data_IF_806166763017
#
_entry.id   IF_806166763017
#
_cell.length_a   1.000
_cell.length_b   1.000
_cell.length_c   1.000
_cell.angle_alpha   90.00
_cell.angle_beta   90.00
_cell.angle_gamma   90.00
#
_symmetry.space_group_name_H-M   'P 1'
#
loop_
_entity.id
_entity.type
_entity.pdbx_description
1 polymer ?
#
# COMPACT_ATOMS: atom_id res chain seq x y z
N UNK A 1 -22.34 3.75 -28.32
CA UNK A 1 -21.36 4.09 -27.32
C UNK A 1 -22.01 4.45 -25.99
N UNK A 2 -21.98 4.41 -24.84
CA UNK A 2 -22.59 4.86 -23.67
C UNK A 2 -21.63 5.49 -22.83
N UNK A 3 -22.21 6.79 -22.51
CA UNK A 3 -20.86 7.58 -21.28
C UNK A 3 -21.10 7.51 -20.12
N UNK A 4 -20.83 7.07 -18.85
CA UNK A 4 -20.72 7.04 -17.63
C UNK A 4 -20.12 7.33 -17.04
N UNK A 5 -19.92 7.74 -15.41
CA UNK A 5 -19.05 7.65 -14.51
C UNK A 5 -18.63 6.66 -14.22
N UNK A 6 -16.65 6.60 -13.83
CA UNK A 6 -15.92 5.87 -13.57
C UNK A 6 -16.96 4.80 -12.28
N UNK A 7 -17.55 5.83 -11.37
CA UNK A 7 -18.40 5.48 -10.06
C UNK A 7 -18.96 4.66 -10.35
N UNK A 8 -19.89 4.77 -11.69
CA UNK A 8 -21.09 4.29 -12.22
C UNK A 8 -20.14 2.48 -12.60
N UNK A 9 -19.39 2.78 -13.81
CA UNK A 9 -18.87 1.88 -14.36
C UNK A 9 -18.43 0.39 -13.59
N UNK A 10 -18.07 1.05 -12.12
CA UNK A 10 -17.46 0.19 -11.19
C UNK A 10 -18.49 -0.58 -10.74
N UNK A 11 -19.63 0.11 -10.38
CA UNK A 11 -21.30 -0.50 -9.59
C UNK A 11 -21.28 -1.40 -11.03
N UNK A 12 -21.30 -1.31 -11.96
CA UNK A 12 -21.12 -2.30 -13.56
C UNK A 12 -20.64 -3.38 -13.33
N UNK A 13 -19.17 -3.23 -12.86
CA UNK A 13 -18.63 -4.60 -12.94
C UNK A 13 -18.76 -5.38 -11.83
N UNK A 14 -19.30 -4.49 -10.80
CA UNK A 14 -19.77 -5.68 -9.68
C UNK A 14 -20.60 -6.41 -9.92
N UNK A 15 -22.05 -5.75 -10.24
CA UNK A 15 -22.95 -6.19 -10.66
C UNK A 15 -23.14 -7.43 -11.87
N UNK A 16 -22.13 -7.03 -13.15
CA UNK A 16 -21.65 -8.04 -14.22
C UNK A 16 -20.58 -9.21 -13.84
N UNK A 17 -20.07 -8.45 -12.58
CA UNK A 17 -19.56 -9.84 -11.59
C UNK A 17 -20.42 -10.79 -11.19
N UNK A 18 -21.60 -10.70 -10.37
CA UNK A 18 -22.64 -11.47 -9.67
C UNK A 18 -23.24 -12.37 -10.77
N UNK A 19 -23.95 -11.28 -12.17
CA UNK A 19 -24.41 -11.89 -13.31
C UNK A 19 -23.81 -13.24 -13.79
N UNK A 20 -21.82 -13.01 -14.34
CA UNK A 20 -21.43 -13.89 -14.78
C UNK A 20 -21.38 -15.14 -13.58
N UNK A 21 -20.85 -14.74 -12.61
CA UNK A 21 -21.39 -16.15 -11.14
C UNK A 21 -22.42 -16.71 -11.48
N UNK A 22 -23.50 -16.11 -11.55
CA UNK A 22 -25.00 -16.82 -11.99
C UNK A 22 -24.98 -17.21 -12.94
N UNK A 23 -24.53 -17.00 -13.98
CA UNK A 23 -24.90 -17.35 -15.42
C UNK A 23 -24.39 -18.49 -15.66
N UNK A 24 -22.85 -18.88 -15.07
CA UNK A 24 -21.78 -20.16 -14.67
C UNK A 24 -22.83 -21.09 -13.93
N UNK A 25 -22.97 -20.76 -13.00
CA UNK A 25 -23.66 -21.72 -12.04
C UNK A 25 -24.96 -22.03 -12.84
N UNK A 26 -25.46 -21.46 -13.57
CA UNK A 26 -26.89 -22.12 -14.65
C UNK A 26 -26.00 -22.69 -15.53
N UNK A 27 -25.39 -23.15 -15.85
CA UNK A 27 -24.56 -23.97 -16.96
C UNK A 27 -23.71 -25.59 -16.63
N UNK A 28 -24.33 -25.71 -15.20
CA UNK A 28 -23.94 -27.00 -14.65
C UNK A 28 -25.61 -27.72 -14.60
N UNK A 29 -25.82 -28.84 -14.40
CA UNK A 29 -27.03 -29.74 -14.58
C UNK A 29 -27.51 -29.83 -15.67
N UNK A 30 -27.27 -30.74 -16.26
CA UNK A 30 -27.30 -30.85 -17.96
C UNK A 30 -27.19 -30.00 -18.71
N UNK A 31 -27.43 -28.53 -18.25
CA UNK A 31 -27.68 -27.77 -19.15
C UNK A 31 -26.89 -27.92 -20.65
N UNK A 32 -25.24 -28.18 -20.30
CA UNK A 32 -24.69 -27.69 -21.61
C UNK A 32 -24.44 -29.27 -22.23
N UNK A 33 -23.98 -30.54 -21.86
CA UNK A 33 -24.30 -31.72 -22.18
C UNK A 33 -25.17 -32.47 -21.40
N UNK A 34 -25.67 -33.31 -21.83
CA UNK A 34 -26.24 -34.59 -21.01
C UNK A 34 -26.32 -35.72 -21.89
N UNK A 35 -26.47 -36.94 -20.84
CA UNK A 35 -26.39 -38.46 -21.52
C UNK A 35 -27.96 -38.81 -21.74
N UNK A 36 -28.37 -39.21 -22.77
CA UNK A 36 -29.65 -39.75 -23.44
C UNK A 36 -29.32 -40.79 -24.15
N UNK A 37 -30.27 -41.59 -24.14
CA UNK A 37 -30.50 -42.76 -25.12
C UNK A 37 -30.93 -42.52 -26.35
N UNK A 38 -30.52 -43.21 -27.51
CA UNK A 38 -31.14 -43.14 -28.69
C UNK A 38 -32.37 -42.52 -29.09
N UNK A 39 -32.71 -42.16 -29.57
CA UNK A 39 -34.00 -41.27 -30.00
C UNK A 39 -34.60 -40.83 -28.66
N UNK A 40 -34.12 -40.60 -27.17
CA UNK A 40 -35.06 -39.40 -26.35
C UNK A 40 -34.05 -38.65 -26.81
N UNK A 41 -35.11 -37.65 -25.94
CA UNK A 41 -34.83 -36.31 -25.55
C UNK A 41 -34.24 -35.98 -23.60
N UNK A 42 -33.87 -34.97 -24.09
CA UNK A 42 -33.17 -34.50 -22.73
C UNK A 42 -34.06 -34.26 -21.66
N UNK A 43 -33.92 -34.75 -20.19
CA UNK A 43 -34.78 -34.42 -18.98
C UNK A 43 -34.91 -33.22 -18.82
N UNK A 44 -35.91 -32.18 -19.31
CA UNK A 44 -36.57 -31.18 -18.89
C UNK A 44 -36.37 -30.02 -20.24
N UNK A 45 -36.64 -31.13 -21.34
CA UNK A 45 -36.30 -30.24 -22.72
C UNK A 45 -37.10 -30.37 -23.77
N UNK A 46 -38.07 -29.69 -24.96
CA UNK A 46 -39.12 -29.89 -25.44
C UNK A 46 -38.72 -31.23 -26.79
N UNK A 47 -37.50 -30.81 -27.32
CA UNK A 47 -37.37 -31.92 -28.28
C UNK A 47 -35.21 -31.65 -28.18
N UNK A 48 -34.85 -32.40 -28.96
CA UNK A 48 -33.08 -32.31 -29.18
C UNK A 48 -32.84 -30.79 -29.65
N UNK A 49 -33.55 -30.12 -30.49
CA UNK A 49 -33.09 -28.84 -30.91
C UNK A 49 -33.20 -28.03 -30.22
N UNK A 50 -34.30 -27.89 -29.03
CA UNK A 50 -34.40 -26.94 -27.99
C UNK A 50 -33.70 -27.06 -26.95
N UNK A 51 -33.57 -28.22 -26.75
CA UNK A 51 -31.62 -28.54 -25.97
C UNK A 51 -30.46 -28.05 -26.89
N UNK A 52 -30.51 -28.26 -27.84
CA UNK A 52 -29.19 -27.48 -28.54
C UNK A 52 -29.40 -25.82 -28.53
N UNK A 53 -30.49 -25.12 -28.74
CA UNK A 53 -30.48 -23.85 -28.94
C UNK A 53 -30.05 -23.26 -27.74
N UNK A 54 -30.84 -23.76 -26.38
CA UNK A 54 -30.76 -23.68 -24.71
C UNK A 54 -29.21 -23.64 -24.43
N UNK A 55 -28.49 -24.56 -24.84
CA UNK A 55 -27.23 -24.68 -24.39
C UNK A 55 -26.20 -23.73 -25.08
N UNK A 56 -26.61 -23.73 -26.51
CA UNK A 56 -26.02 -22.24 -27.12
C UNK A 56 -26.14 -21.00 -26.67
N UNK A 57 -27.14 -20.73 -26.67
CA UNK A 57 -27.55 -19.68 -25.80
C UNK A 57 -27.51 -19.42 -24.55
N UNK A 58 -26.88 -20.14 -23.59
CA UNK A 58 -26.22 -20.35 -22.43
C UNK A 58 -25.09 -20.02 -22.19
N UNK A 59 -24.24 -20.26 -23.46
CA UNK A 59 -22.82 -20.52 -23.54
C UNK A 59 -22.56 -18.65 -23.75
N UNK A 60 -23.19 -18.46 -25.28
CA UNK A 60 -23.14 -16.95 -25.50
C UNK A 60 -23.90 -15.72 -24.75
N UNK A 61 -24.72 -16.46 -23.37
CA UNK A 61 -24.98 -14.83 -22.39
C UNK A 61 -23.54 -14.70 -21.58
N UNK A 62 -23.08 -16.12 -21.45
CA UNK A 62 -22.06 -15.71 -20.35
C UNK A 62 -20.87 -15.29 -20.96
N UNK A 63 -20.54 -15.64 -22.16
CA UNK A 63 -19.55 -14.83 -23.12
C UNK A 63 -19.68 -12.89 -23.26
N UNK A 64 -21.17 -13.47 -23.28
CA UNK A 64 -21.30 -11.39 -23.44
C UNK A 64 -21.63 -10.78 -22.03
N UNK A 65 -21.57 -11.40 -21.35
CA UNK A 65 -21.33 -10.89 -19.84
C UNK A 65 -19.87 -10.66 -19.83
N UNK A 66 -19.17 -11.36 -19.85
CA UNK A 66 -17.91 -11.60 -20.05
C UNK A 66 -17.24 -10.54 -20.94
N UNK A 67 -17.51 -10.70 -22.04
CA UNK A 67 -17.00 -9.31 -23.00
C UNK A 67 -17.25 -8.03 -22.10
N UNK A 68 -18.52 -7.64 -22.00
CA UNK A 68 -18.83 -6.45 -21.77
C UNK A 68 -18.03 -6.07 -20.21
N UNK A 69 -17.87 -7.29 -19.46
CA UNK A 69 -16.90 -6.49 -18.39
C UNK A 69 -15.76 -6.61 -18.41
N UNK A 70 -14.80 -7.00 -19.81
CA UNK A 70 -13.40 -6.41 -20.03
C UNK A 70 -13.86 -5.45 -20.76
N UNK A 71 -14.80 -4.94 -21.54
CA UNK A 71 -14.63 -4.11 -21.94
C UNK A 71 -14.56 -2.45 -21.09
N UNK A 72 -15.90 -2.49 -20.54
CA UNK A 72 -15.98 -1.52 -19.37
C UNK A 72 -14.22 -1.40 -18.40
N UNK A 73 -14.15 -2.61 -18.08
CA UNK A 73 -12.31 -2.98 -17.32
C UNK A 73 -11.44 -2.14 -17.76
N UNK A 74 -11.43 -2.30 -19.04
CA UNK A 74 -10.17 -1.62 -20.03
C UNK A 74 -10.23 -0.43 -20.23
N UNK A 75 -11.82 0.15 -19.67
CA UNK A 75 -11.63 1.77 -20.41
C UNK A 75 -11.52 2.31 -19.01
N UNK A 76 -11.76 1.73 -18.28
CA UNK A 76 -11.35 1.96 -16.77
C UNK A 76 -9.75 2.22 -16.35
N UNK A 77 -9.35 0.79 -16.74
CA UNK A 77 -7.58 1.02 -16.40
C UNK A 77 -7.31 2.01 -17.30
N UNK A 78 -7.23 2.64 -18.54
CA UNK A 78 -6.96 3.55 -19.53
C UNK A 78 -7.68 4.76 -18.91
N UNK A 79 -8.76 5.04 -18.21
CA UNK A 79 -8.90 6.41 -17.65
C UNK A 79 -7.70 6.44 -16.23
N UNK A 80 -7.94 5.19 -15.65
CA UNK A 80 -6.89 5.28 -14.19
C UNK A 80 -5.60 5.87 -14.78
N UNK A 81 -5.19 5.15 -15.89
CA UNK A 81 -3.67 5.49 -16.09
C UNK A 81 -3.41 7.37 -16.93
N UNK A 82 -4.66 7.86 -16.85
CA UNK A 82 -4.27 9.12 -17.83
C UNK A 82 -5.18 10.09 -16.81
N UNK A 83 -5.55 9.80 -15.89
CA UNK A 83 -6.12 11.01 -15.06
C UNK A 83 -5.50 10.91 -13.81
N UNK A 84 -5.07 12.09 -13.74
CA UNK A 84 -4.10 13.11 -12.38
C UNK A 84 -4.44 13.14 -11.15
N UNK A 85 -3.72 12.66 -9.99
CA UNK A 85 -4.63 13.23 -8.76
C UNK A 85 -3.47 13.81 -7.86
N UNK A 86 -3.95 15.26 -6.88
CA UNK A 86 -2.61 15.00 -6.08
C UNK A 86 -3.20 14.60 -4.63
N UNK A 87 -1.79 14.16 -3.61
CA UNK A 87 -2.14 13.25 -3.20
C UNK A 87 -1.10 13.40 -2.02
N UNK A 88 -0.80 13.85 -0.30
CA UNK A 88 0.02 14.37 -0.02
C UNK A 88 0.98 15.42 -0.77
N UNK A 89 0.45 16.43 -1.30
CA UNK A 89 1.58 17.18 -1.78
C UNK A 89 2.12 16.10 -3.01
N UNK A 90 1.98 15.09 -3.74
CA UNK A 90 2.44 14.79 -4.46
C UNK A 90 1.60 14.38 -5.90
N UNK A 91 2.24 14.77 -7.23
CA UNK A 91 0.79 14.48 -8.31
C UNK A 91 1.33 13.31 -9.17
N UNK A 92 0.05 12.39 -8.79
CA UNK A 92 0.45 11.21 -9.52
C UNK A 92 -0.60 10.84 -10.44
N UNK A 93 -0.75 9.73 -11.54
CA UNK A 93 -2.04 9.21 -11.78
C UNK A 93 -3.25 8.59 -10.74
N UNK A 94 -4.32 8.45 -10.98
CA UNK A 94 -5.21 7.31 -10.26
C UNK A 94 -4.47 5.98 -10.13
N UNK A 95 -3.94 5.47 -11.07
CA UNK A 95 -3.18 4.22 -11.20
C UNK A 95 -2.03 4.07 -10.25
N UNK A 96 -0.99 5.14 -10.17
CA UNK A 96 -0.39 5.13 -9.02
C UNK A 96 -0.50 5.41 -7.80
N UNK A 97 -1.82 6.44 -7.86
CA UNK A 97 -2.22 6.10 -6.28
C UNK A 97 -3.04 5.28 -5.70
N UNK A 98 -3.54 4.56 -6.51
CA UNK A 98 -3.69 2.89 -6.36
C UNK A 98 -2.66 1.73 -5.55
N UNK A 99 -1.56 1.65 -6.65
CA UNK A 99 -0.52 1.10 -6.04
C UNK A 99 0.24 2.00 -4.56
N UNK A 100 -0.15 2.87 -5.13
CA UNK A 100 0.94 3.29 -3.77
C UNK A 100 0.46 2.47 -2.74
N UNK A 101 -0.84 3.07 -2.40
CA UNK A 101 -2.04 2.19 -1.68
C UNK A 101 -1.19 1.01 -0.74
N UNK A 102 -0.76 0.02 -2.06
CA UNK A 102 0.05 -1.32 -1.37
C UNK A 102 1.27 -0.82 -1.31
N UNK A 103 1.89 0.24 -1.83
CA UNK A 103 3.15 0.22 -1.21
C UNK A 103 3.34 0.98 0.09
N UNK A 104 2.33 1.64 0.67
CA UNK A 104 2.72 2.29 2.13
C UNK A 104 3.08 1.60 3.25
N UNK A 105 2.87 0.19 2.80
CA UNK A 105 3.41 -0.89 3.67
C UNK A 105 4.82 -0.88 4.08
N UNK A 106 5.09 -0.78 2.61
CA UNK A 106 7.06 -0.96 2.95
C UNK A 106 7.48 0.37 3.24
N UNK A 107 6.64 1.59 3.47
CA UNK A 107 7.38 2.37 4.01
C UNK A 107 6.97 2.57 5.28
N UNK A 108 6.10 2.17 6.26
CA UNK A 108 5.88 1.94 7.54
C UNK A 108 6.71 0.69 8.07
N UNK A 109 7.29 -0.27 7.48
CA UNK A 109 8.37 -1.28 7.79
C UNK A 109 9.60 -0.75 7.94
N UNK A 110 9.94 0.16 6.62
CA UNK A 110 10.95 1.23 6.52
C UNK A 110 11.38 1.86 7.65
N UNK A 111 10.68 2.56 7.86
CA UNK A 111 10.03 3.76 9.22
C UNK A 111 10.42 2.94 10.19
N UNK A 112 9.83 1.98 10.68
CA UNK A 112 9.92 0.81 11.87
C UNK A 112 10.74 0.48 11.83
N UNK A 113 12.25 0.30 11.03
CA UNK A 113 13.22 -0.28 10.73
C UNK A 113 14.34 0.91 11.34
N UNK A 114 14.38 2.00 10.66
CA UNK A 114 14.80 3.08 11.12
C UNK A 114 14.34 4.00 12.42
N UNK A 115 13.36 3.74 12.74
CA UNK A 115 13.00 3.98 14.61
C UNK A 115 13.82 3.10 15.48
N UNK A 116 14.04 2.24 14.99
CA UNK A 116 14.37 0.90 15.66
C UNK A 116 15.95 0.82 15.72
N UNK A 117 16.68 1.57 14.27
CA UNK A 117 18.07 1.78 14.29
C UNK A 117 18.36 2.92 15.34
N UNK A 118 17.59 3.96 15.06
CA UNK A 118 17.81 5.31 15.60
C UNK A 118 17.99 5.34 17.07
N UNK A 119 16.61 4.71 17.89
CA UNK A 119 16.27 3.87 19.38
C UNK A 119 18.01 3.05 19.88
N UNK A 120 17.94 2.30 19.15
CA UNK A 120 19.47 1.19 19.50
C UNK A 120 20.61 2.03 19.08
N UNK A 121 20.90 2.85 18.21
CA UNK A 121 21.61 3.75 18.51
C UNK A 121 22.25 5.03 19.28
N UNK A 122 21.18 5.77 19.80
CA UNK A 122 21.11 6.42 20.93
C UNK A 122 21.12 6.01 21.87
N UNK A 123 20.17 4.75 22.80
CA UNK A 123 20.85 3.85 24.09
C UNK A 123 22.41 3.35 24.06
N UNK A 124 22.98 2.59 22.74
CA UNK A 124 24.26 2.76 22.56
C UNK A 124 25.27 3.98 22.84
N UNK A 125 24.86 5.19 22.29
CA UNK A 125 25.92 6.11 22.74
C UNK A 125 25.21 7.10 23.88
N UNK A 126 24.20 6.70 24.76
CA UNK A 126 23.98 7.29 26.15
C UNK A 126 25.09 6.03 27.14
N UNK A 127 24.50 4.66 26.69
CA UNK A 127 25.88 4.10 27.65
C UNK A 127 27.18 4.09 27.62
N UNK A 128 27.95 4.57 26.16
CA UNK A 128 29.03 4.96 25.87
C UNK A 128 29.56 5.66 26.33
N UNK A 129 28.93 7.35 26.46
CA UNK A 129 29.49 8.50 27.15
C UNK A 129 29.14 7.88 28.91
N UNK A 130 28.06 7.47 29.35
CA UNK A 130 28.27 7.26 30.64
C UNK A 130 29.45 6.46 30.82
N UNK A 131 29.89 5.41 30.19
CA UNK A 131 31.24 4.57 30.76
C UNK A 131 32.31 5.61 30.62
N UNK A 132 32.27 6.31 29.26
CA UNK A 132 33.77 7.61 29.41
C UNK A 132 33.45 8.27 30.61
N UNK A 133 32.41 9.04 30.99
CA UNK A 133 32.17 9.56 32.65
C UNK A 133 32.69 9.08 33.45
N UNK A 134 32.49 7.61 33.61
CA UNK A 134 32.90 7.00 34.60
C UNK A 134 34.13 6.91 34.58
N UNK A 135 34.95 6.27 33.57
CA UNK A 135 36.12 6.72 33.75
C UNK A 135 36.66 8.14 33.75
N UNK A 136 36.73 9.16 33.35
CA UNK A 136 36.95 10.57 33.58
C UNK A 136 36.56 10.73 34.73
N UNK A 137 35.35 10.83 35.88
CA UNK A 137 35.55 10.39 37.21
C UNK A 137 36.31 9.90 37.69
N UNK A 138 37.20 8.50 37.64
CA UNK A 138 38.33 7.55 38.21
C UNK A 138 39.27 8.37 38.26
N UNK A 139 39.77 8.98 36.78
CA UNK A 139 40.99 9.27 36.67
C UNK A 139 41.26 10.75 37.24
N UNK A 140 39.55 11.91 37.61
CA UNK A 140 39.83 13.15 38.06
C UNK A 140 39.98 12.67 39.89
N UNK A 141 39.77 11.30 40.27
CA UNK A 141 39.75 10.76 41.53
C UNK A 141 41.70 11.11 42.17
N UNK A 142 42.22 9.88 41.00
CA UNK A 142 43.43 9.42 40.79
C UNK A 142 44.39 11.13 40.57
N UNK A 143 43.78 11.50 39.60
CA UNK A 143 44.83 12.79 39.81
C UNK A 143 44.91 14.07 40.40
N UNK A 144 44.02 14.30 40.68
CA UNK A 144 43.17 15.42 41.70
C UNK A 144 43.38 15.22 43.22
N UNK A 145 42.87 13.68 43.78
CA UNK A 145 42.37 13.56 45.67
C UNK A 145 40.81 13.91 45.46
N UNK A 146 40.80 13.35 46.46
CA UNK A 146 39.58 14.03 47.12
C UNK A 146 38.95 15.49 47.57
N UNK A 147 39.84 16.62 47.44
CA UNK A 147 39.55 17.79 47.17
C UNK A 147 39.86 18.65 46.29
N UNK A 148 39.46 18.13 45.15
CA UNK A 148 39.25 18.56 44.02
C UNK A 148 37.76 18.77 43.51
N UNK A 149 37.60 20.35 43.52
CA UNK A 149 35.78 20.35 43.44
C UNK A 149 35.68 20.32 41.44
N UNK A 150 35.10 19.14 41.47
CA UNK A 150 34.10 19.12 39.89
C UNK A 150 34.26 21.23 38.88
N UNK A 151 34.45 21.93 40.03
CA UNK A 151 33.99 23.12 39.09
C UNK A 151 35.96 23.42 39.22
N UNK A 152 36.76 23.19 39.78
CA UNK A 152 38.51 23.69 39.45
C UNK A 152 38.79 23.50 38.30
N UNK A 153 39.36 25.02 37.93
CA UNK A 153 39.91 24.98 36.37
C UNK A 153 40.94 23.93 35.85
N UNK A 154 41.76 23.27 36.71
CA UNK A 154 42.25 21.92 36.43
C UNK A 154 41.42 20.79 36.16
N UNK A 155 40.15 20.46 36.67
CA UNK A 155 38.77 18.99 36.02
C UNK A 155 38.66 19.67 35.19
N UNK A 156 38.41 20.89 34.76
CA UNK A 156 37.46 21.20 33.27
C UNK A 156 39.17 20.75 32.39
N UNK A 157 40.25 21.34 32.59
CA UNK A 157 41.33 21.43 31.52
C UNK A 157 41.52 19.48 31.01
N UNK A 158 42.22 18.87 32.36
CA UNK A 158 41.72 17.30 32.58
C UNK A 158 40.37 16.87 31.62
N UNK A 159 39.40 17.05 32.10
CA UNK A 159 38.01 16.83 31.21
C UNK A 159 37.79 16.84 29.89
N UNK A 160 38.69 17.94 29.12
CA UNK A 160 38.43 18.44 27.94
C UNK A 160 39.12 17.99 27.31
N UNK A 161 40.35 17.73 27.84
CA UNK A 161 41.99 17.11 27.11
C UNK A 161 41.61 15.51 26.94
N UNK A 162 40.70 14.59 28.27
CA UNK A 162 40.31 13.00 28.13
C UNK A 162 38.88 13.05 27.02
N UNK A 163 38.06 14.18 27.31
CA UNK A 163 36.84 13.97 25.92
C UNK A 163 37.63 14.26 24.71
N UNK A 164 38.60 14.72 24.19
CA UNK A 164 39.10 14.96 22.92
C UNK A 164 39.88 13.74 22.86
N UNK A 165 39.87 13.00 23.11
CA UNK A 165 40.70 11.59 23.09
C UNK A 165 39.92 10.19 23.17
N UNK A 166 39.08 10.38 23.91
CA UNK A 166 37.84 8.97 24.48
C UNK A 166 36.92 9.86 24.49
N UNK A 167 35.97 11.02 23.86
CA UNK A 167 34.76 11.43 24.15
C UNK A 167 34.16 10.20 22.52
N UNK A 168 32.91 10.19 22.92
CA UNK A 168 31.80 9.51 22.02
C UNK A 168 30.93 10.75 21.53
N UNK A 169 31.06 10.35 20.02
CA UNK A 169 29.99 11.66 19.22
C UNK A 169 29.55 10.48 18.76
N UNK A 170 27.44 10.83 18.50
CA UNK A 170 26.82 10.58 17.44
C UNK A 170 26.97 10.80 16.55
N UNK A 171 27.54 10.39 15.26
CA UNK A 171 27.56 10.62 13.88
C UNK A 171 25.92 10.09 13.20
N UNK A 172 25.38 11.42 12.34
CA UNK A 172 23.98 11.14 12.07
C UNK A 172 24.03 12.14 10.52
N UNK A 173 24.41 11.45 9.62
CA UNK A 173 25.19 11.79 8.52
C UNK A 173 23.45 12.19 7.59
N UNK A 174 22.67 11.57 7.78
CA UNK A 174 21.08 11.86 7.31
C UNK A 174 20.18 12.25 8.29
N UNK A 175 20.36 13.43 9.46
CA UNK A 175 19.63 13.85 10.22
C UNK A 175 18.13 13.12 10.36
N UNK A 176 18.48 11.76 10.67
CA UNK A 176 17.67 10.50 10.60
C UNK A 176 16.05 10.48 11.82
N UNK A 177 16.08 11.89 12.46
CA UNK A 177 14.94 11.94 13.41
C UNK A 177 14.24 13.12 12.07
N UNK A 178 14.94 13.93 11.45
CA UNK A 178 13.88 14.32 10.91
C UNK A 178 13.47 13.84 9.48
N UNK A 179 14.26 12.84 9.02
CA UNK A 179 13.59 12.20 7.72
C UNK A 179 12.54 10.95 8.46
N UNK A 180 12.55 10.74 9.33
CA UNK A 180 11.77 10.43 10.12
C UNK A 180 10.55 10.93 10.22
N UNK A 181 10.36 12.09 10.66
CA UNK A 181 8.93 13.09 11.31
C UNK A 181 8.77 13.14 9.42
N UNK A 182 9.60 13.74 8.74
CA UNK A 182 9.12 13.59 7.51
C UNK A 182 8.25 12.48 6.29
N UNK A 183 8.91 11.17 6.48
CA UNK A 183 8.53 10.12 5.86
C UNK A 183 6.45 9.88 6.89
N UNK A 184 7.06 10.16 7.98
CA UNK A 184 5.75 9.78 9.03
C UNK A 184 4.38 10.40 8.60
N UNK A 185 4.71 12.03 8.54
CA UNK A 185 3.59 13.24 8.12
C UNK A 185 3.72 12.75 6.82
N UNK A 186 4.31 12.47 5.92
CA UNK A 186 3.74 11.98 4.24
C UNK A 186 2.61 10.72 4.34
N UNK A 187 3.34 9.46 5.19
CA UNK A 187 1.97 8.29 4.80
C UNK A 187 0.73 9.01 5.75
N UNK A 188 1.04 9.43 6.78
CA UNK A 188 -0.47 9.69 7.19
C UNK A 188 -1.33 10.88 6.89
N UNK A 189 -0.80 11.58 5.85
CA UNK A 189 -1.40 12.73 5.06
C UNK A 189 -1.85 11.87 4.14
N UNK A 190 -1.14 11.14 3.42
CA UNK A 190 -1.26 9.78 2.44
C UNK A 190 -2.50 9.31 2.63
N UNK A 191 -2.66 8.49 3.68
CA UNK A 191 -3.40 7.40 4.28
C UNK A 191 -4.68 8.31 4.38
N UNK A 192 -4.83 9.37 5.18
CA UNK A 192 -6.34 10.43 5.28
C UNK A 192 -6.73 10.82 3.76
N UNK A 193 -5.95 11.08 3.26
CA UNK A 193 -6.46 11.73 2.29
C UNK A 193 -7.23 10.52 0.41
N UNK A 194 -5.81 9.77 0.83
CA UNK A 194 -6.30 8.88 -0.93
C UNK A 194 -7.21 8.31 -1.10
N UNK A 195 -8.21 7.78 -0.37
CA UNK A 195 -9.57 7.37 -0.28
C UNK A 195 -10.85 8.60 -0.93
N UNK A 196 -10.61 9.18 -0.09
CA UNK A 196 -11.36 10.50 -0.57
C UNK A 196 -10.91 11.53 -1.78
N UNK A 197 -10.05 11.34 -2.29
CA UNK A 197 -9.23 11.63 -3.47
C UNK A 197 -9.65 11.09 -4.48
N UNK A 198 -9.70 9.85 -4.75
CA UNK A 198 -10.20 8.46 -5.42
C UNK A 198 -11.49 8.47 -5.66
N UNK A 199 -12.28 8.66 -4.60
CA UNK A 199 -13.28 8.79 -4.41
C UNK A 199 -14.09 10.35 -5.36
N UNK A 200 -13.72 10.61 -5.08
CA UNK A 200 -13.75 12.61 -5.65
C UNK A 200 -13.38 12.78 -7.21
N UNK A 201 -12.61 11.71 -7.35
CA UNK A 201 -11.85 11.33 -8.96
C UNK A 201 -12.86 10.75 -9.83
N UNK A 202 -13.41 9.34 -9.51
CA UNK A 202 -13.92 8.40 -9.57
C UNK A 202 -15.28 9.24 -10.00
N UNK A 203 -16.09 9.63 -9.06
CA UNK A 203 -17.82 10.65 -9.03
C UNK A 203 -17.31 11.42 -10.15
N UNK A 204 -16.24 11.97 -10.48
CA UNK A 204 -16.14 13.37 -11.70
C UNK A 204 -15.92 12.96 -13.16
N UNK A 205 -15.05 11.67 -13.07
CA UNK A 205 -14.30 11.11 -14.10
C UNK A 205 -15.20 10.58 -15.32
N UNK A 206 -15.33 10.56 -16.57
CA UNK A 206 -16.31 10.06 -17.34
C UNK A 206 -15.92 9.81 -17.96
N UNK A 207 -16.21 8.12 -18.39
CA UNK A 207 -15.58 7.27 -19.85
C UNK A 207 -16.67 7.12 -20.67
N UNK A 208 -16.16 6.43 -22.09
CA UNK A 208 -17.15 6.27 -23.31
C UNK A 208 -16.86 4.77 -22.97
N UNK A 209 -17.92 3.96 -23.30
CA UNK A 209 -17.88 2.67 -22.84
C UNK A 209 -18.36 2.39 -24.71
N UNK A 210 -17.67 1.62 -25.19
CA UNK A 210 -18.08 0.77 -26.58
C UNK A 210 -19.01 -0.04 -26.51
N UNK A 211 -20.09 -0.43 -27.65
CA UNK A 211 -21.01 -1.14 -27.62
C UNK A 211 -20.41 -2.59 -27.26
#
# INVERSE_FOLDING_TARGET
MTTMTVTDALAELTLLQKRIDSARAALDNNTLISVVEVGQVPTGFKSREDYEIKAKAALQKVDALIARRRTIKRVIVLSNASTMVTIADQEMTVAEAIEMKMFIMYYEAVIGTMQSAYTKTLNHYKMAQARVKERLDKLALEVLGQNASVGSQKYQSLADSFLAREGVELLDPTNLAEELERRQTFIEQFKSTVDRVLSISNARTMIEIPD
#
